data_IF_718548804760
#
_entry.id   IF_718548804760
#
_cell.length_a   1.000
_cell.length_b   1.000
_cell.length_c   1.000
_cell.angle_alpha   90.00
_cell.angle_beta   90.00
_cell.angle_gamma   90.00
#
_symmetry.space_group_name_H-M   'P 1'
#
loop_
_entity.id
_entity.type
_entity.pdbx_description
1 polymer ?
#
# COMPACT_ATOMS: atom_id res chain seq x y z
N UNK A 1 -2.18 9.50 3.81
CA UNK A 1 -1.12 10.28 4.58
C UNK A 1 0.02 10.64 3.33
N UNK A 2 -0.04 10.31 2.22
CA UNK A 2 1.24 10.57 1.00
C UNK A 2 1.31 12.12 0.82
N UNK A 3 -0.19 12.48 0.85
CA UNK A 3 -0.28 14.04 0.64
C UNK A 3 -0.19 14.77 1.51
N UNK A 4 -0.15 15.05 2.89
CA UNK A 4 0.48 15.38 3.88
C UNK A 4 2.09 14.95 3.74
N UNK A 5 2.55 14.22 3.90
CA UNK A 5 4.03 13.84 3.98
C UNK A 5 4.66 14.59 3.19
N UNK A 6 4.27 14.51 1.91
CA UNK A 6 4.93 15.10 0.83
C UNK A 6 4.75 16.36 0.38
N UNK A 7 4.02 17.34 1.31
CA UNK A 7 3.58 18.60 1.56
C UNK A 7 4.72 18.99 2.58
N UNK A 8 4.79 18.42 3.75
CA UNK A 8 5.89 18.78 4.77
C UNK A 8 7.34 18.49 4.17
N UNK A 9 7.80 17.00 3.81
CA UNK A 9 9.16 17.08 3.28
C UNK A 9 9.05 15.80 1.89
N UNK A 10 8.87 16.01 0.71
CA UNK A 10 8.96 14.73 -0.40
C UNK A 10 10.00 13.76 0.10
N UNK A 11 11.68 14.15 0.65
CA UNK A 11 12.28 12.96 1.20
C UNK A 11 11.81 12.25 2.23
N UNK A 12 11.28 12.63 2.89
CA UNK A 12 10.08 11.69 4.37
C UNK A 12 9.17 10.86 3.59
N UNK A 13 8.47 11.32 2.46
CA UNK A 13 7.68 10.12 1.82
C UNK A 13 8.36 9.01 1.62
N UNK A 14 9.78 9.16 0.37
CA UNK A 14 10.22 8.68 0.14
C UNK A 14 11.16 7.21 1.08
N UNK A 15 11.62 7.88 2.10
CA UNK A 15 12.17 6.99 3.31
C UNK A 15 11.39 6.28 3.96
N UNK A 16 9.76 6.53 3.88
CA UNK A 16 8.58 5.91 4.18
C UNK A 16 8.39 4.50 3.64
N UNK A 17 8.78 4.62 1.85
CA UNK A 17 8.11 4.33 0.96
C UNK A 17 9.35 2.84 0.55
N UNK A 18 10.52 3.43 0.75
CA UNK A 18 12.21 2.56 0.31
C UNK A 18 12.66 2.37 1.62
N UNK A 19 12.45 2.97 2.90
CA UNK A 19 13.07 2.16 4.01
C UNK A 19 15.19 3.32 4.00
N UNK A 20 15.21 3.33 5.17
CA UNK A 20 16.62 4.23 5.17
C UNK A 20 17.32 3.45 4.31
N UNK A 21 18.52 4.59 3.97
CA UNK A 21 19.86 4.26 3.63
C UNK A 21 20.36 4.07 4.49
N UNK A 22 21.24 3.05 5.56
CA UNK A 22 21.63 3.39 6.78
C UNK A 22 23.42 3.32 5.95
N UNK A 23 24.16 4.33 6.49
CA UNK A 23 25.57 4.48 6.16
C UNK A 23 26.07 2.94 6.24
N UNK A 24 26.73 2.51 5.49
CA UNK A 24 27.53 1.05 5.32
C UNK A 24 28.54 1.50 4.37
N UNK A 25 29.79 0.59 5.08
CA UNK A 25 30.84 0.86 4.51
C UNK A 25 31.71 -0.78 4.03
N UNK A 26 31.50 -0.83 2.89
CA UNK A 26 32.61 -2.08 2.13
C UNK A 26 34.14 -2.02 2.64
N UNK A 27 34.66 -3.00 3.12
CA UNK A 27 36.19 -3.88 3.19
C UNK A 27 36.40 -4.23 2.33
N UNK A 28 37.71 -4.61 2.06
CA UNK A 28 38.80 -4.45 1.00
C UNK A 28 38.74 -6.00 0.71
N UNK A 29 37.44 -6.65 1.01
CA UNK A 29 37.38 -8.14 0.29
C UNK A 29 35.94 -8.21 -0.39
N UNK A 30 34.97 -7.15 -0.55
CA UNK A 30 33.92 -6.87 -0.94
C UNK A 30 33.02 -6.78 0.13
N UNK A 31 33.06 -6.81 1.19
CA UNK A 31 31.78 -7.19 2.56
C UNK A 31 31.55 -6.15 2.43
N UNK A 32 30.17 -6.05 2.46
CA UNK A 32 29.65 -4.16 2.73
C UNK A 32 29.16 -5.23 4.55
N UNK A 33 29.00 -4.06 5.14
CA UNK A 33 28.60 -3.67 6.59
C UNK A 33 28.11 -2.64 7.42
N UNK A 34 27.16 -2.14 8.05
CA UNK A 34 27.35 -0.91 8.58
C UNK A 34 28.49 -0.46 9.17
N UNK A 35 28.52 0.90 8.93
CA UNK A 35 29.58 1.90 8.98
C UNK A 35 29.45 2.56 10.71
N UNK A 36 30.48 2.43 11.49
CA UNK A 36 30.37 2.24 13.16
C UNK A 36 30.36 4.12 12.76
N UNK A 37 29.52 4.61 13.80
CA UNK A 37 29.12 5.71 13.89
C UNK A 37 29.88 7.16 13.85
N UNK A 38 31.23 6.27 14.92
CA UNK A 38 32.56 7.32 14.65
C UNK A 38 33.13 7.83 13.09
N UNK A 39 32.74 7.00 12.25
CA UNK A 39 33.35 6.83 10.92
C UNK A 39 32.31 7.98 10.27
N UNK A 40 31.31 8.18 10.54
CA UNK A 40 29.43 8.72 9.77
C UNK A 40 29.98 10.45 9.58
N UNK A 41 29.74 10.42 7.52
CA UNK A 41 29.80 11.64 7.04
C UNK A 41 28.71 12.48 7.50
N UNK A 42 28.43 13.60 7.29
CA UNK A 42 27.52 14.46 7.27
C UNK A 42 26.05 13.69 6.89
N UNK A 43 26.78 13.28 5.69
CA UNK A 43 25.55 12.69 5.12
C UNK A 43 24.90 11.54 5.46
N UNK A 44 25.92 10.88 6.19
CA UNK A 44 25.59 9.43 6.87
C UNK A 44 24.05 9.84 8.04
N UNK A 45 25.41 11.01 8.93
CA UNK A 45 24.29 11.43 9.73
C UNK A 45 22.62 12.22 9.30
N UNK A 46 22.55 12.86 8.60
CA UNK A 46 22.01 13.03 7.66
C UNK A 46 20.41 12.70 7.40
N UNK A 47 21.00 10.96 6.47
CA UNK A 47 20.14 9.85 6.69
C UNK A 47 19.28 9.22 7.92
N UNK A 48 19.99 9.21 8.71
CA UNK A 48 20.04 8.84 9.90
C UNK A 48 18.41 9.40 11.03
N UNK A 49 18.94 10.68 10.57
CA UNK A 49 18.06 12.10 11.03
C UNK A 49 16.90 11.92 10.46
N UNK A 50 16.67 12.12 9.08
CA UNK A 50 15.31 11.86 8.19
C UNK A 50 14.71 10.57 8.79
N UNK A 51 15.25 8.89 8.60
CA UNK A 51 14.06 8.41 9.21
C UNK A 51 13.64 8.64 10.74
N UNK A 52 15.05 9.31 11.58
CA UNK A 52 13.81 9.71 12.73
C UNK A 52 12.96 10.19 12.74
N UNK A 53 13.09 11.58 11.66
CA UNK A 53 11.89 12.41 11.91
C UNK A 53 10.70 11.83 10.72
N UNK A 54 11.06 10.90 9.98
CA UNK A 54 9.83 10.18 9.40
C UNK A 54 9.07 9.05 10.51
N UNK A 55 10.00 8.42 11.25
CA UNK A 55 9.32 7.80 12.15
C UNK A 55 8.57 8.68 13.23
N UNK A 56 8.86 9.84 13.77
CA UNK A 56 8.42 10.33 14.77
C UNK A 56 7.20 10.98 13.87
N UNK A 57 6.82 11.22 12.64
CA UNK A 57 6.06 12.14 12.18
C UNK A 57 4.90 10.91 11.75
N UNK A 58 5.63 9.48 11.95
CA UNK A 58 4.13 8.15 11.28
C UNK A 58 3.92 8.50 12.80
N UNK A 59 4.42 8.51 14.03
CA UNK A 59 4.30 7.88 15.27
C UNK A 59 3.37 9.15 16.13
N UNK A 60 3.33 10.47 15.56
CA UNK A 60 2.36 11.48 16.26
C UNK A 60 0.74 11.29 14.97
N UNK A 61 1.11 10.36 14.33
CA UNK A 61 -0.42 10.52 12.77
C UNK A 61 -0.96 9.35 13.35
N UNK A 62 -0.58 8.28 14.19
CA UNK A 62 -1.53 6.88 14.52
C UNK A 62 -1.99 6.96 15.53
N UNK A 63 -2.87 6.40 16.24
CA UNK A 63 -3.84 6.06 17.64
C UNK A 63 -2.52 5.34 18.53
N UNK A 64 -2.87 5.65 19.79
CA UNK A 64 -2.47 4.68 20.66
C UNK A 64 -2.47 3.06 20.37
N UNK A 65 -3.57 2.72 20.15
CA UNK A 65 -3.24 1.62 19.72
C UNK A 65 -2.65 1.03 18.71
N UNK A 66 -2.36 1.54 17.58
CA UNK A 66 -1.72 1.73 16.35
C UNK A 66 -0.23 1.59 16.94
N UNK A 67 0.17 2.08 17.71
CA UNK A 67 1.81 2.55 18.15
C UNK A 67 1.80 1.81 19.05
N UNK A 68 0.99 1.06 19.38
CA UNK A 68 1.86 -0.58 20.43
C UNK A 68 1.60 -1.40 19.64
N UNK A 69 1.24 -1.60 18.32
CA UNK A 69 1.76 -2.65 17.50
C UNK A 69 3.47 -2.37 16.76
N UNK A 70 3.78 -1.16 16.33
CA UNK A 70 4.84 -0.87 15.70
C UNK A 70 5.87 -0.51 16.87
N UNK A 71 5.32 -0.69 18.11
CA UNK A 71 6.43 0.13 18.81
C UNK A 71 8.21 -0.51 18.85
N UNK A 72 8.01 -1.86 18.67
CA UNK A 72 9.06 -2.13 18.04
C UNK A 72 10.19 -2.19 16.71
N UNK A 73 9.50 -1.49 15.88
CA UNK A 73 10.12 -0.94 14.77
C UNK A 73 10.99 0.43 14.95
N UNK A 74 11.82 0.03 14.08
CA UNK A 74 13.51 1.26 14.15
C UNK A 74 13.48 1.79 13.03
N UNK A 75 12.72 1.16 11.81
CA UNK A 75 12.42 2.41 10.65
C UNK A 75 11.20 2.88 10.17
N UNK A 76 11.03 3.71 9.31
CA UNK A 76 9.39 4.33 9.31
C UNK A 76 9.09 3.58 8.24
N UNK A 77 9.87 2.60 7.41
CA UNK A 77 9.38 1.86 6.42
C UNK A 77 8.82 0.67 7.07
N UNK A 78 9.39 0.05 8.51
CA UNK A 78 8.74 -1.22 9.05
C UNK A 78 7.32 -0.89 9.82
N UNK A 79 7.24 0.78 9.99
CA UNK A 79 6.22 0.80 10.74
C UNK A 79 5.23 1.30 9.65
N UNK A 80 5.32 1.73 8.48
CA UNK A 80 4.61 1.77 7.32
C UNK A 80 4.16 0.37 7.06
N UNK A 81 5.06 -0.39 6.31
CA UNK A 81 4.21 -2.14 6.40
C UNK A 81 3.39 -2.58 7.01
N UNK A 82 3.86 -2.52 8.14
CA UNK A 82 3.24 -2.52 9.46
C UNK A 82 1.45 -2.30 9.53
N UNK A 83 1.40 -1.27 9.60
CA UNK A 83 -0.08 -0.33 9.32
C UNK A 83 -0.55 -0.54 8.11
N UNK A 84 0.54 -0.64 6.85
CA UNK A 84 -0.57 -1.38 5.73
C UNK A 84 -0.95 -2.91 5.78
N UNK A 85 -0.76 -3.79 6.11
CA UNK A 85 -0.57 -5.01 6.07
C UNK A 85 -1.71 -5.07 7.45
N UNK A 86 -2.05 -4.02 8.45
CA UNK A 86 -3.07 -4.00 9.41
C UNK A 86 -4.38 -3.41 9.04
N UNK A 87 -4.25 -2.52 8.41
CA UNK A 87 -5.35 -1.72 7.55
C UNK A 87 -5.32 -2.27 6.08
N UNK A 88 -5.02 -2.97 5.70
CA UNK A 88 -5.43 -3.45 4.37
C UNK A 88 -5.57 -4.92 4.13
N UNK A 89 -5.09 -5.47 4.67
CA UNK A 89 -4.75 -7.03 4.70
C UNK A 89 -3.96 -7.16 4.42
N UNK A 90 -3.03 -8.62 4.73
CA UNK A 90 -2.04 -9.62 3.92
C UNK A 90 -1.89 -9.28 2.35
N UNK A 91 -0.81 -9.95 1.65
CA UNK A 91 -0.86 -10.20 0.44
C UNK A 91 -1.66 -11.44 -0.02
N UNK A 92 -2.06 -12.05 0.89
CA UNK A 92 -2.62 -13.21 0.54
C UNK A 92 -3.84 -13.17 1.06
N UNK A 93 -4.39 -12.19 1.87
CA UNK A 93 -5.73 -11.57 2.46
C UNK A 93 -6.14 -10.81 0.79
N UNK A 94 -5.07 -9.64 0.26
CA UNK A 94 -5.96 -9.02 -0.78
C UNK A 94 -5.81 -10.14 -1.33
N UNK A 95 -4.75 -11.14 -2.36
CA UNK A 95 -5.14 -12.21 -3.41
C UNK A 95 -6.69 -12.67 -3.55
N UNK A 96 -7.04 -13.38 -1.95
CA UNK A 96 -8.09 -14.04 -1.73
C UNK A 96 -8.99 -13.19 -1.84
N UNK A 97 -9.11 -12.29 -1.20
CA UNK A 97 -10.46 -11.01 -1.65
C UNK A 97 -10.38 -10.82 -3.20
N UNK A 98 -9.46 -10.43 -4.05
CA UNK A 98 -9.16 -10.17 -5.55
C UNK A 98 -10.00 -10.96 -6.55
N UNK A 99 -9.56 -12.71 -5.86
CA UNK A 99 -9.68 -13.68 -6.38
C UNK A 99 -11.43 -14.35 -6.60
N UNK A 100 -11.99 -14.18 -5.02
CA UNK A 100 -13.59 -14.17 -4.89
C UNK A 100 -14.33 -12.55 -5.64
N UNK A 101 -13.95 -11.43 -5.46
CA UNK A 101 -14.21 -10.63 -5.87
C UNK A 101 -13.87 -10.64 -7.49
N UNK A 102 -13.13 -11.21 -8.27
CA UNK A 102 -13.45 -11.66 -10.17
C UNK A 102 -14.26 -12.82 -10.24
N UNK A 103 -14.21 -14.08 -9.60
CA UNK A 103 -15.21 -15.10 -9.31
C UNK A 103 -16.53 -14.33 -9.71
N UNK A 104 -17.12 -13.67 -8.71
CA UNK A 104 -18.32 -12.80 -8.49
C UNK A 104 -18.59 -12.06 -9.67
N UNK A 105 -17.70 -11.33 -10.10
CA UNK A 105 -17.77 -10.68 -11.11
C UNK A 105 -18.24 -11.86 -12.62
N UNK A 106 -17.42 -12.47 -13.00
CA UNK A 106 -17.34 -13.51 -13.99
C UNK A 106 -18.55 -14.16 -13.95
N UNK A 107 -19.34 -14.33 -12.76
CA UNK A 107 -20.49 -14.90 -12.79
C UNK A 107 -21.65 -14.09 -12.55
N UNK A 108 -21.42 -12.51 -12.59
CA UNK A 108 -22.29 -11.97 -12.17
C UNK A 108 -23.61 -11.89 -13.56
N UNK A 109 -24.55 -12.17 -12.79
CA UNK A 109 -25.53 -11.98 -13.95
C UNK A 109 -26.67 -11.46 -12.77
N UNK A 110 -28.15 -11.01 -14.18
CA UNK A 110 -29.20 -10.20 -13.48
C UNK A 110 -30.28 -11.62 -12.59
N UNK A 111 -30.46 -11.32 -11.41
CA UNK A 111 -31.28 -12.20 -11.14
C UNK A 111 -33.21 -11.79 -10.93
N UNK A 112 -33.37 -13.09 -10.97
CA UNK A 112 -35.03 -13.42 -11.48
C UNK A 112 -35.76 -12.00 -10.35
N UNK A 113 -36.60 -11.16 -10.53
CA UNK A 113 -37.15 -10.15 -10.43
C UNK A 113 -36.21 -9.20 -9.80
N UNK A 114 -35.19 -9.00 -10.44
CA UNK A 114 -34.59 -8.22 -10.26
C UNK A 114 -34.65 -6.95 -10.73
N UNK A 115 -35.17 -5.24 -10.47
CA UNK A 115 -34.76 -4.27 -10.95
C UNK A 115 -33.46 -4.12 -12.10
N UNK A 116 -33.43 -3.34 -12.71
CA UNK A 116 -32.13 -2.51 -14.07
C UNK A 116 -31.08 -1.78 -12.58
N UNK A 117 -32.22 -0.58 -11.71
CA UNK A 117 -31.07 -0.30 -10.20
C UNK A 117 -30.57 -1.10 -9.38
N UNK A 118 -31.27 -1.89 -9.31
CA UNK A 118 -30.94 -3.26 -8.06
C UNK A 118 -29.63 -3.95 -9.29
N UNK A 119 -29.22 -4.37 -9.89
CA UNK A 119 -28.35 -5.17 -10.64
C UNK A 119 -27.41 -3.57 -10.85
N UNK A 120 -27.79 -2.64 -11.35
CA UNK A 120 -26.48 -1.72 -11.24
C UNK A 120 -25.56 -1.49 -9.53
N UNK A 121 -26.81 -1.47 -9.04
CA UNK A 121 -26.16 -1.13 -7.64
C UNK A 121 -25.30 -2.30 -7.25
N UNK A 122 -25.50 -3.22 -7.53
CA UNK A 122 -24.83 -4.90 -7.14
C UNK A 122 -23.31 -4.80 -8.12
N UNK A 123 -23.52 -4.56 -9.35
CA UNK A 123 -22.04 -4.57 -10.07
C UNK A 123 -21.42 -3.32 -9.80
N UNK A 124 -21.88 -2.48 -9.74
CA UNK A 124 -20.95 -1.06 -9.00
C UNK A 124 -20.32 -1.41 -7.60
N UNK A 125 -20.44 -2.31 -6.88
CA UNK A 125 -20.19 -2.46 -5.44
C UNK A 125 -18.99 -3.80 -5.38
N UNK A 126 -19.05 -4.51 -7.05
CA UNK A 126 -17.96 -5.53 -7.05
C UNK A 126 -16.81 -4.60 -8.13
N UNK A 127 -17.52 -3.41 -9.21
CA UNK A 127 -15.97 -2.92 -9.42
C UNK A 127 -15.29 -2.25 -8.49
N UNK A 128 -16.30 -0.92 -7.82
CA UNK A 128 -15.64 -0.29 -6.56
C UNK A 128 -14.61 -0.70 -5.61
N UNK A 129 -15.09 -2.07 -5.46
CA UNK A 129 -14.54 -2.82 -4.66
C UNK A 129 -12.76 -3.87 -5.60
N UNK A 130 -12.71 -4.11 -6.21
CA UNK A 130 -12.06 -4.42 -7.48
C UNK A 130 -10.83 -2.97 -7.49
N UNK A 131 -11.22 -1.68 -8.00
CA UNK A 131 -10.37 -0.59 -7.85
C UNK A 131 -9.95 -0.31 -6.57
N UNK A 132 -10.64 -0.60 -5.65
CA UNK A 132 -10.22 0.45 -4.00
C UNK A 132 -8.76 -1.12 -4.01
N UNK A 133 -8.49 -2.52 -4.43
CA UNK A 133 -7.55 -3.00 -4.47
C UNK A 133 -6.57 -3.14 -5.66
N UNK A 134 -6.47 -2.11 -6.43
CA UNK A 134 -5.58 -1.84 -7.96
C UNK A 134 -6.07 -2.19 -8.92
N UNK A 135 -7.18 -2.84 -9.16
CA UNK A 135 -7.66 -3.53 -10.05
C UNK A 135 -8.96 -2.99 -11.35
N UNK A 136 -7.84 -2.28 -12.34
CA UNK A 136 -8.84 -1.29 -12.75
C UNK A 136 -9.58 -2.20 -14.37
N UNK A 137 -10.56 -2.44 -14.22
CA UNK A 137 -11.85 -2.97 -15.51
C UNK A 137 -11.62 -2.10 -16.16
N UNK A 138 -11.64 -2.07 -18.06
CA UNK A 138 -12.02 -0.96 -18.84
C UNK A 138 -13.23 -1.02 -18.79
N UNK A 139 -14.12 0.17 -19.45
CA UNK A 139 -15.34 0.69 -19.34
C UNK A 139 -16.33 -1.18 -20.41
N UNK A 140 -17.67 -0.81 -19.47
CA UNK A 140 -18.18 -2.27 -19.57
C UNK A 140 -19.39 -2.15 -20.67
N UNK A 141 -19.92 -3.46 -21.12
CA UNK A 141 -21.32 -3.19 -21.99
C UNK A 141 -22.12 -4.23 -21.15
N UNK A 142 -23.08 -4.06 -20.43
CA UNK A 142 -23.62 -5.25 -20.43
C UNK A 142 -24.38 -5.74 -21.65
N UNK A 143 -24.55 -6.82 -21.74
CA UNK A 143 -25.27 -7.08 -23.03
C UNK A 143 -26.14 -8.82 -22.28
N UNK A 144 -27.33 -8.77 -22.87
CA UNK A 144 -28.17 -9.76 -22.38
C UNK A 144 -27.92 -9.88 -20.85
N UNK A 145 -27.97 -8.78 -20.22
CA UNK A 145 -27.69 -9.57 -18.56
C UNK A 145 -26.52 -9.94 -17.87
N UNK A 146 -25.16 -9.77 -19.05
CA UNK A 146 -23.82 -10.08 -18.70
C UNK A 146 -23.18 -9.50 -19.32
N UNK A 147 -22.09 -9.14 -18.32
CA UNK A 147 -20.90 -8.59 -18.13
C UNK A 147 -19.85 -8.85 -19.20
N UNK A 148 -19.67 -8.44 -20.15
CA UNK A 148 -18.67 -8.79 -21.20
C UNK A 148 -17.47 -7.88 -21.73
N UNK A 149 -16.16 -8.21 -21.70
CA UNK A 149 -15.44 -7.21 -22.14
C UNK A 149 -15.38 -6.56 -23.57
N UNK A 150 -14.90 -5.43 -23.48
CA UNK A 150 -15.17 -4.54 -24.47
C UNK A 150 -13.84 -5.10 -25.25
N UNK A 151 -14.29 -5.49 -26.74
CA UNK A 151 -12.83 -6.02 -27.13
C UNK A 151 -13.09 -4.75 -28.15
N UNK A 152 -11.72 -4.22 -27.98
CA UNK A 152 -10.56 -3.22 -28.71
C UNK A 152 -10.78 -3.67 -30.12
N UNK A 153 -11.30 -2.79 -31.09
CA UNK A 153 -11.10 -3.76 -32.79
C UNK A 153 -10.11 -2.65 -32.87
#
# INVERSE_FOLDING_TARGET
>A
MKIFVQAVDYILWKIILEGPQFPTSTSVEGVVSLKPEVAWTEDDRKKVELNAKAVNLLNCAISFEEYRRVLRCTTAKEIWDKLQIFHEGTTIVKKTRTYMLNREYEIFAMMEGESIDELFERFNIIIVSLDALGIMYPEFVLENGKVQRQRQQ
#
